data_IF_675822020891
#
_entry.id   IF_675822020891
#
_cell.length_a   1.000
_cell.length_b   1.000
_cell.length_c   1.000
_cell.angle_alpha   90.00
_cell.angle_beta   90.00
_cell.angle_gamma   90.00
#
_symmetry.space_group_name_H-M   'P 1'
#
loop_
_entity.id
_entity.type
_entity.pdbx_description
1 polymer ?
#
# COMPACT_ATOMS: atom_id res chain seq x y z
N UNK A 1 -12.10 -10.36 3.13
CA UNK A 1 -10.47 -9.67 2.99
C UNK A 1 -9.96 -10.79 2.48
N UNK A 2 -9.30 -10.93 1.51
CA UNK A 2 -8.07 -11.39 0.90
C UNK A 2 -6.69 -11.17 1.44
N UNK A 3 -5.68 -11.99 1.85
CA UNK A 3 -4.54 -11.49 1.83
C UNK A 3 -3.66 -10.88 0.82
N UNK A 4 -2.54 -9.96 1.49
CA UNK A 4 -2.02 -8.96 0.32
C UNK A 4 -0.65 -10.50 -0.25
N UNK A 5 -0.36 -9.85 -1.71
CA UNK A 5 0.92 -10.70 -2.24
C UNK A 5 1.77 -10.96 -1.98
N UNK A 6 2.58 -9.82 -1.04
CA UNK A 6 3.55 -10.02 -0.21
C UNK A 6 3.28 -10.85 1.04
N UNK A 7 2.34 -10.64 1.44
CA UNK A 7 2.15 -11.75 3.32
C UNK A 7 2.09 -12.62 2.74
N UNK A 8 0.97 -13.07 1.75
CA UNK A 8 1.03 -14.33 0.94
C UNK A 8 2.66 -15.10 0.49
N UNK A 9 3.41 -14.22 0.22
CA UNK A 9 4.07 -15.13 -0.27
C UNK A 9 5.43 -15.25 0.96
N UNK A 10 5.28 -14.41 2.15
CA UNK A 10 6.29 -15.04 2.56
C UNK A 10 5.27 -16.21 3.98
N UNK A 11 4.57 -16.12 3.84
CA UNK A 11 3.85 -17.24 4.44
C UNK A 11 3.87 -18.71 3.73
N UNK A 12 4.07 -18.57 2.40
CA UNK A 12 4.71 -19.58 1.39
C UNK A 12 6.14 -20.32 1.69
N UNK A 13 7.26 -19.19 2.03
CA UNK A 13 8.05 -19.41 2.54
C UNK A 13 8.98 -19.76 3.41
N UNK A 14 7.96 -19.02 4.88
CA UNK A 14 7.60 -19.98 6.26
C UNK A 14 7.37 -21.09 6.42
N UNK A 15 6.48 -21.76 5.44
CA UNK A 15 5.61 -22.72 6.10
C UNK A 15 6.47 -24.07 5.86
N UNK A 16 7.66 -23.93 5.67
CA UNK A 16 8.47 -25.47 5.80
C UNK A 16 8.88 -25.27 7.17
N UNK A 17 9.59 -24.62 7.64
CA UNK A 17 9.56 -24.32 9.17
C UNK A 17 8.42 -23.95 10.11
N UNK A 18 7.68 -23.83 9.60
CA UNK A 18 6.33 -23.81 10.41
C UNK A 18 5.58 -24.98 10.95
N UNK A 19 5.67 -26.05 9.25
CA UNK A 19 5.40 -27.56 9.58
C UNK A 19 6.25 -28.19 10.42
N UNK A 20 7.28 -28.17 11.19
CA UNK A 20 8.45 -28.40 12.01
C UNK A 20 8.50 -28.31 13.13
N UNK A 21 8.01 -27.13 13.60
CA UNK A 21 8.43 -26.24 14.98
C UNK A 21 6.86 -25.50 15.07
N UNK A 22 6.23 -25.25 14.85
CA UNK A 22 4.68 -24.40 15.21
C UNK A 22 4.03 -26.23 15.71
N UNK A 23 3.58 -25.20 17.05
CA UNK A 23 2.04 -25.70 17.55
C UNK A 23 0.85 -24.91 17.07
N UNK A 24 -0.10 -25.72 16.77
CA UNK A 24 -1.25 -24.68 16.51
C UNK A 24 -1.88 -24.43 17.42
N UNK A 25 -1.57 -25.76 18.48
CA UNK A 25 -2.99 -25.42 19.70
C UNK A 25 -2.23 -24.13 20.74
N UNK A 26 -1.21 -23.68 20.75
CA UNK A 26 -0.97 -22.44 21.21
C UNK A 26 -1.20 -21.01 20.39
N UNK A 27 -1.17 -21.15 18.87
CA UNK A 27 -1.18 -20.02 18.39
C UNK A 27 -2.80 -19.48 18.19
N UNK A 28 -3.88 -21.18 17.88
CA UNK A 28 -5.14 -20.54 17.60
C UNK A 28 -6.24 -19.62 18.70
N UNK A 29 -5.86 -20.00 19.66
CA UNK A 29 -6.48 -18.92 20.92
C UNK A 29 -6.00 -17.91 20.84
N UNK A 30 -4.98 -17.47 20.29
CA UNK A 30 -4.42 -15.79 20.54
C UNK A 30 -5.34 -15.29 19.45
N UNK A 31 -5.47 -16.09 18.07
CA UNK A 31 -6.11 -16.41 16.77
C UNK A 31 -7.58 -15.88 16.99
N UNK A 32 -8.02 -16.65 17.16
CA UNK A 32 -9.61 -16.42 17.68
C UNK A 32 -9.80 -15.12 18.82
N UNK A 33 -8.89 -15.13 19.44
CA UNK A 33 -9.19 -13.91 20.72
C UNK A 33 -9.24 -12.42 19.46
N UNK A 34 -8.30 -12.52 18.86
CA UNK A 34 -8.06 -11.13 18.03
C UNK A 34 -9.17 -11.20 16.76
N UNK A 35 -10.62 -11.74 16.78
CA UNK A 35 -11.22 -12.31 15.58
C UNK A 35 -10.32 -12.47 14.23
N UNK A 36 -9.28 -12.89 14.22
CA UNK A 36 -8.36 -13.05 12.92
C UNK A 36 -8.99 -14.56 11.94
N UNK A 37 -9.23 -15.20 13.12
CA UNK A 37 -10.05 -16.74 12.09
C UNK A 37 -11.68 -17.45 13.22
N UNK A 38 -12.30 -17.47 12.66
CA UNK A 38 -13.80 -17.87 13.23
C UNK A 38 -13.74 -19.27 13.80
N UNK A 39 -14.86 -19.53 14.46
CA UNK A 39 -14.72 -20.68 15.05
C UNK A 39 -14.94 -22.06 14.48
N UNK A 40 -15.61 -21.56 13.25
CA UNK A 40 -15.45 -22.88 12.51
C UNK A 40 -13.81 -23.09 11.87
N UNK A 41 -13.00 -22.13 11.74
CA UNK A 41 -11.67 -22.24 11.34
C UNK A 41 -10.99 -23.34 12.42
N UNK A 42 -11.31 -22.67 13.59
CA UNK A 42 -10.72 -23.23 14.63
C UNK A 42 -11.23 -25.22 14.52
N UNK A 43 -12.26 -25.21 14.42
CA UNK A 43 -13.23 -26.43 14.19
C UNK A 43 -12.52 -27.51 13.27
N UNK A 44 -12.86 -26.87 11.77
CA UNK A 44 -11.38 -26.92 11.36
C UNK A 44 -9.92 -27.59 11.47
N UNK A 45 -9.30 -27.34 12.29
CA UNK A 45 -8.00 -27.22 12.15
C UNK A 45 -7.65 -28.42 13.46
N UNK A 46 -9.15 -27.89 14.53
CA UNK A 46 -9.10 -29.50 15.57
C UNK A 46 -9.50 -30.27 15.04
N UNK A 47 -9.99 -30.52 14.18
CA UNK A 47 -10.66 -32.16 12.98
C UNK A 47 -9.19 -32.30 12.18
N UNK A 48 -7.92 -31.92 12.28
CA UNK A 48 -7.30 -32.37 11.67
C UNK A 48 -6.26 -33.41 12.68
N UNK A 49 -5.65 -34.64 12.36
CA UNK A 49 -5.12 -35.81 13.23
C UNK A 49 -3.70 -35.47 13.92
N UNK A 50 -3.26 -35.01 13.05
CA UNK A 50 -1.84 -34.46 13.69
C UNK A 50 -1.22 -33.44 13.68
N UNK A 51 -0.40 -32.88 14.45
CA UNK A 51 0.31 -31.21 14.78
C UNK A 51 0.79 -30.52 13.15
N UNK A 52 1.44 -31.45 12.54
CA UNK A 52 1.84 -31.00 10.90
C UNK A 52 0.50 -30.49 9.95
N UNK A 53 -0.79 -31.35 10.50
CA UNK A 53 -1.98 -30.98 9.19
C UNK A 53 -2.54 -29.71 9.94
N UNK A 54 -2.14 -30.01 11.28
CA UNK A 54 -3.23 -28.15 12.10
C UNK A 54 -2.85 -27.33 11.41
N UNK A 55 -1.28 -27.28 11.48
CA UNK A 55 -0.54 -26.17 11.23
C UNK A 55 -0.97 -26.35 9.68
N UNK A 56 -0.54 -26.85 8.59
CA UNK A 56 -0.92 -27.22 7.39
C UNK A 56 -2.10 -26.22 6.54
N UNK A 57 -3.65 -26.40 7.72
CA UNK A 57 -4.96 -26.20 7.81
C UNK A 57 -4.64 -25.08 8.07
N UNK A 58 -4.00 -24.60 9.05
CA UNK A 58 -3.97 -22.72 9.27
C UNK A 58 -3.52 -22.42 8.29
N UNK A 59 -2.31 -22.61 7.96
CA UNK A 59 -1.74 -21.92 6.49
C UNK A 59 -2.39 -21.64 5.47
N UNK A 60 -3.36 -22.67 5.32
CA UNK A 60 -4.18 -22.98 4.14
C UNK A 60 -5.68 -21.11 4.69
N UNK A 61 -6.02 -21.54 5.85
CA UNK A 61 -6.94 -20.76 6.13
C UNK A 61 -6.40 -19.06 5.71
N UNK A 62 -5.87 -18.72 7.01
CA UNK A 62 -4.62 -17.63 7.06
C UNK A 62 -4.80 -16.75 5.87
N UNK A 63 -4.51 -16.83 4.28
CA UNK A 63 -4.25 -16.08 3.44
C UNK A 63 -6.05 -15.68 2.58
N UNK A 64 -6.90 -16.54 3.56
CA UNK A 64 -8.36 -16.00 2.61
C UNK A 64 -9.30 -15.34 4.01
N UNK A 65 -8.27 -14.87 4.96
CA UNK A 65 -8.84 -14.22 6.11
C UNK A 65 -8.14 -12.25 6.19
N UNK A 66 -7.80 -12.75 5.10
CA UNK A 66 -7.05 -11.17 5.21
C UNK A 66 -5.78 -10.66 5.79
N UNK A 67 -5.04 -9.22 5.84
CA UNK A 67 -3.68 -9.35 6.19
C UNK A 67 -3.88 -9.51 8.11
N UNK A 68 -5.45 -8.65 8.34
CA UNK A 68 -5.14 -8.96 10.07
C UNK A 68 -5.54 -10.60 10.79
N UNK A 69 -5.31 -11.39 9.77
CA UNK A 69 -4.91 -12.84 10.23
C UNK A 69 -3.11 -12.96 10.31
N UNK A 70 -2.96 -12.39 9.20
CA UNK A 70 -0.95 -12.32 9.06
C UNK A 70 -0.62 -11.42 10.47
N UNK A 71 -1.07 -10.18 10.82
CA UNK A 71 -0.89 -9.58 11.95
C UNK A 71 -0.83 -10.25 13.45
N UNK A 72 -1.93 -10.53 13.33
CA UNK A 72 -2.50 -11.22 14.77
C UNK A 72 -1.90 -12.62 14.94
N UNK A 73 -1.09 -13.46 13.47
CA UNK A 73 -0.04 -14.48 13.18
C UNK A 73 1.10 -14.06 13.98
N UNK A 74 1.50 -12.98 13.78
CA UNK A 74 2.83 -12.20 13.99
C UNK A 74 2.60 -11.83 15.46
N UNK A 75 1.58 -11.24 16.08
CA UNK A 75 1.48 -10.72 17.63
C UNK A 75 1.46 -12.41 18.30
N UNK A 76 0.76 -13.61 17.78
CA UNK A 76 0.50 -14.08 18.31
C UNK A 76 2.38 -15.26 18.37
N UNK A 77 2.75 -15.56 17.90
CA UNK A 77 4.39 -15.63 17.57
C UNK A 77 5.39 -15.44 19.13
N UNK A 78 4.87 -13.88 19.02
CA UNK A 78 5.55 -13.08 20.21
C UNK A 78 5.11 -13.71 21.39
N UNK A 79 3.55 -13.90 21.31
CA UNK A 79 3.31 -14.15 23.03
C UNK A 79 3.48 -16.04 23.23
N UNK A 80 3.94 -16.06 22.07
CA UNK A 80 4.11 -17.51 22.49
C UNK A 80 5.33 -17.97 22.97
N UNK A 81 5.64 -18.55 24.15
CA UNK A 81 6.84 -18.89 24.31
C UNK A 81 7.76 -20.00 23.45
N UNK A 82 9.00 -19.71 22.73
CA UNK A 82 9.26 -20.94 21.86
C UNK A 82 9.21 -20.31 20.91
N UNK A 83 8.22 -20.01 20.05
CA UNK A 83 8.19 -19.53 18.95
C UNK A 83 8.79 -18.25 18.34
N UNK A 84 9.56 -17.53 18.96
CA UNK A 84 9.85 -16.27 19.04
C UNK A 84 11.41 -16.47 17.71
N UNK A 85 11.81 -17.51 17.11
CA UNK A 85 12.96 -18.23 16.15
C UNK A 85 11.69 -18.16 14.99
N UNK A 86 10.41 -18.56 15.28
CA UNK A 86 9.74 -18.52 14.12
C UNK A 86 9.38 -16.92 13.69
N UNK A 87 8.83 -16.26 14.23
CA UNK A 87 8.85 -14.77 14.42
C UNK A 87 10.23 -13.84 13.80
N UNK A 88 11.49 -14.91 14.26
CA UNK A 88 12.49 -13.81 13.19
C UNK A 88 12.76 -14.52 11.84
N UNK A 89 12.40 -15.34 11.65
CA UNK A 89 12.47 -16.37 10.59
C UNK A 89 11.52 -15.69 9.21
N UNK A 90 10.19 -15.19 10.09
CA UNK A 90 9.04 -14.55 9.06
C UNK A 90 9.77 -13.33 8.75
N UNK A 91 10.01 -12.92 10.18
CA UNK A 91 10.70 -10.86 9.57
C UNK A 91 11.64 -10.56 8.66
N UNK A 92 12.87 -12.15 8.37
CA UNK A 92 13.33 -12.05 7.69
C UNK A 92 13.36 -11.76 6.24
N UNK A 93 12.13 -13.69 6.48
CA UNK A 93 11.34 -13.60 4.77
C UNK A 93 10.80 -12.13 4.17
N UNK A 94 9.59 -11.75 5.14
CA UNK A 94 9.03 -10.50 5.12
C UNK A 94 10.08 -9.37 4.38
N UNK A 95 11.36 -9.16 5.17
CA UNK A 95 12.42 -8.30 4.83
C UNK A 95 12.40 -8.32 3.27
N UNK A 96 13.20 -9.75 2.93
CA UNK A 96 13.17 -10.42 1.58
C UNK A 96 12.65 -9.97 0.51
N UNK A 97 11.34 -10.49 0.47
CA UNK A 97 9.63 -10.00 -0.20
C UNK A 97 9.70 -8.83 -0.58
N UNK A 98 9.95 -7.76 0.23
CA UNK A 98 9.72 -6.55 0.20
C UNK A 98 11.04 -5.82 -0.33
N UNK A 99 12.27 -6.19 0.33
CA UNK A 99 13.07 -5.93 -1.05
C UNK A 99 12.89 -6.08 -2.72
N UNK A 100 12.34 -7.39 -2.88
CA UNK A 100 12.33 -7.94 -4.14
C UNK A 100 11.52 -7.04 -5.20
N UNK A 101 10.51 -6.74 -4.27
CA UNK A 101 9.01 -5.60 -4.66
C UNK A 101 9.65 -4.11 -5.38
N UNK A 102 10.74 -3.58 -4.23
CA UNK A 102 11.34 -2.43 -4.20
C UNK A 102 11.82 -2.54 -5.69
N UNK A 103 13.19 -3.89 -6.14
CA UNK A 103 13.78 -4.55 -7.15
C UNK A 103 12.47 -4.12 -8.40
N UNK A 104 11.39 -4.61 -8.03
CA UNK A 104 10.64 -4.63 -9.43
C UNK A 104 10.27 -3.26 -9.77
N UNK A 105 9.61 -2.65 -8.82
CA UNK A 105 9.45 -1.32 -8.92
C UNK A 105 10.35 -0.30 -9.45
N UNK A 106 11.76 -0.46 -9.01
CA UNK A 106 12.78 0.45 -9.61
C UNK A 106 12.95 -0.02 -11.08
N UNK A 107 12.87 -1.43 -11.63
CA UNK A 107 12.88 -2.00 -13.25
C UNK A 107 11.90 -1.33 -13.44
N UNK A 108 10.37 -1.80 -13.26
CA UNK A 108 9.65 -0.75 -14.18
C UNK A 108 9.97 1.12 -14.19
N UNK A 109 10.29 1.62 -13.33
CA UNK A 109 10.73 2.50 -13.35
C UNK A 109 11.84 3.35 -14.76
N UNK A 110 12.24 2.23 -14.58
CA UNK A 110 13.56 2.01 -15.66
C UNK A 110 13.76 1.78 -17.10
N UNK A 111 11.95 1.21 -17.52
CA UNK A 111 11.87 1.07 -18.70
C UNK A 111 11.74 2.68 -19.42
N UNK A 112 12.26 3.17 -20.71
CA UNK A 112 12.36 3.87 -21.37
C UNK A 112 10.86 3.77 -21.94
N UNK A 113 10.13 4.80 -22.66
CA UNK A 113 9.01 5.04 -22.96
C UNK A 113 9.60 4.47 -24.80
N UNK A 114 9.35 3.55 -24.91
CA UNK A 114 9.34 3.27 -26.18
C UNK A 114 8.84 3.93 -26.75
N UNK A 115 9.29 4.83 -27.39
CA UNK A 115 8.98 5.94 -28.87
C UNK A 115 8.65 5.00 -30.10
N UNK A 116 8.03 4.19 -30.34
CA UNK A 116 7.34 3.41 -31.36
C UNK A 116 6.22 4.64 -31.71
N UNK A 117 6.13 5.19 -32.65
CA UNK A 117 4.87 6.08 -33.21
C UNK A 117 5.31 7.47 -33.24
N UNK A 118 6.35 8.13 -33.32
CA UNK A 118 6.64 9.89 -33.91
C UNK A 118 7.10 9.76 -34.81
N UNK A 119 7.55 8.96 -35.37
CA UNK A 119 8.71 8.84 -37.27
C UNK A 119 7.43 9.08 -37.84
N UNK A 120 6.36 9.47 -37.88
CA UNK A 120 5.12 9.04 -38.86
C UNK A 120 4.42 10.55 -39.47
N UNK A 121 4.96 11.73 -38.41
CA UNK A 121 4.83 13.00 -38.30
C UNK A 121 5.16 13.56 -39.57
N UNK A 122 6.53 13.62 -39.91
CA UNK A 122 7.26 14.26 -40.62
C UNK A 122 7.22 13.80 -42.21
N UNK A 123 6.02 12.80 -42.59
CA UNK A 123 6.00 12.85 -44.10
C UNK A 123 4.95 13.46 -44.67
N UNK A 124 4.50 14.50 -44.34
CA UNK A 124 3.57 14.99 -45.27
C UNK A 124 3.81 17.00 -44.97
N UNK A 125 4.72 17.33 -46.20
CA UNK A 125 5.19 18.51 -46.62
C UNK A 125 5.03 18.27 -47.98
N UNK A 126 3.66 19.16 -48.76
CA UNK A 126 3.81 19.20 -49.96
C UNK A 126 2.24 19.70 -50.35
N UNK A 127 1.22 20.26 -50.32
CA UNK A 127 0.19 20.70 -51.29
C UNK A 127 0.02 22.16 -51.00
N UNK A 128 1.07 23.16 -51.65
CA UNK A 128 0.01 24.16 -52.21
C UNK A 128 -0.08 25.15 -50.94
N UNK A 129 0.47 26.89 -50.98
CA UNK A 129 -0.29 27.86 -50.75
C UNK A 129 -1.53 28.13 -51.41
N UNK A 130 -2.21 28.77 -50.97
CA UNK A 130 -2.80 30.47 -51.52
C UNK A 130 -3.71 31.07 -50.33
N UNK A 131 -3.49 32.30 -50.51
CA UNK A 131 -3.98 33.68 -50.20
C UNK A 131 -4.47 33.43 -48.79
N UNK A 132 -3.84 34.49 -48.08
CA UNK A 132 -3.90 35.48 -47.07
C UNK A 132 -4.69 36.41 -47.68
N UNK A 133 -6.18 36.52 -47.28
CA UNK A 133 -6.85 37.53 -47.14
C UNK A 133 -8.29 37.32 -46.32
N UNK A 134 -8.31 38.05 -45.44
CA UNK A 134 -9.62 38.57 -45.25
C UNK A 134 -11.22 37.45 -44.27
N UNK A 135 -11.01 37.96 -43.02
CA UNK A 135 -12.10 37.11 -42.39
C UNK A 135 -12.03 37.51 -40.62
N UNK A 136 -11.88 38.85 -40.77
CA UNK A 136 -12.25 39.35 -39.04
C UNK A 136 -13.59 39.14 -39.40
N UNK A 137 -14.39 38.23 -39.15
CA UNK A 137 -15.74 38.46 -38.73
C UNK A 137 -16.63 37.19 -38.50
N UNK A 138 -17.62 36.24 -37.29
CA UNK A 138 -17.97 35.43 -36.91
C UNK A 138 -17.16 34.51 -35.93
N UNK A 139 -17.13 35.02 -34.74
CA UNK A 139 -16.79 33.91 -33.38
C UNK A 139 -18.23 34.06 -32.60
N UNK A 140 -19.51 33.64 -33.73
CA UNK A 140 -20.65 33.74 -32.75
C UNK A 140 -21.47 32.92 -33.15
N UNK A 141 -21.78 31.69 -33.15
CA UNK A 141 -22.43 30.31 -33.74
C UNK A 141 -21.67 29.01 -33.05
N UNK A 142 -22.25 28.45 -32.09
CA UNK A 142 -22.17 26.60 -31.79
C UNK A 142 -20.64 27.01 -30.88
N UNK A 143 -21.29 27.33 -29.21
CA UNK A 143 -20.68 26.37 -28.19
C UNK A 143 -21.76 25.51 -27.88
N UNK A 144 -22.31 24.49 -28.40
CA UNK A 144 -23.09 23.52 -28.49
C UNK A 144 -22.50 22.43 -28.25
N UNK A 145 -22.90 22.02 -27.04
CA UNK A 145 -22.28 20.94 -26.49
C UNK A 145 -22.63 19.20 -27.46
N UNK A 146 -21.66 18.57 -27.42
CA UNK A 146 -21.89 16.88 -26.80
C UNK A 146 -20.63 16.37 -25.97
N UNK A 147 -20.51 15.47 -24.91
CA UNK A 147 -19.20 15.43 -24.32
C UNK A 147 -18.63 13.93 -24.63
N UNK A 148 -17.55 13.96 -25.04
CA UNK A 148 -16.35 13.13 -24.60
C UNK A 148 -16.19 12.47 -23.68
N UNK A 149 -17.32 10.68 -23.53
CA UNK A 149 -16.72 9.38 -22.32
C UNK A 149 -15.69 9.75 -22.26
N UNK A 150 -15.69 10.39 -20.45
CA UNK A 150 -16.03 9.11 -19.41
C UNK A 150 -14.32 9.01 -18.88
N UNK A 151 -13.64 9.22 -18.35
CA UNK A 151 -12.48 9.43 -16.85
C UNK A 151 -13.20 9.57 -16.09
N UNK A 152 -13.32 8.36 -15.22
CA UNK A 152 -14.27 7.91 -13.63
C UNK A 152 -13.09 8.23 -13.09
N UNK A 153 -13.06 9.85 -12.59
CA UNK A 153 -12.57 10.25 -11.43
C UNK A 153 -13.23 10.35 -10.31
N UNK A 154 -13.00 9.36 -9.22
CA UNK A 154 -13.29 8.89 -7.93
C UNK A 154 -13.61 10.03 -7.74
N UNK A 155 -14.33 10.25 -6.08
CA UNK A 155 -14.47 11.48 -5.43
C UNK A 155 -12.86 12.64 -5.03
N UNK A 156 -12.86 13.35 -5.29
CA UNK A 156 -12.26 14.70 -5.34
C UNK A 156 -11.85 15.22 -3.50
N UNK A 157 -10.75 15.71 -3.34
CA UNK A 157 -10.99 16.64 -1.92
C UNK A 157 -11.44 17.69 -1.77
N UNK A 158 -12.24 18.65 -1.31
CA UNK A 158 -12.61 19.82 -1.15
C UNK A 158 -11.76 21.10 -1.57
N UNK A 159 -10.25 20.58 -0.77
CA UNK A 159 -9.68 21.56 -1.07
C UNK A 159 -8.06 20.81 -1.56
N UNK A 160 -7.51 20.47 -2.79
CA UNK A 160 -6.89 19.59 -3.87
C UNK A 160 -5.25 20.28 -3.17
N UNK A 161 -5.12 21.78 -3.02
CA UNK A 161 -3.93 22.28 -3.13
C UNK A 161 -3.87 22.73 -1.53
N UNK A 162 -4.73 22.56 -0.54
CA UNK A 162 -4.52 22.88 0.79
C UNK A 162 -2.84 21.73 1.25
N UNK A 163 -2.23 23.21 2.26
CA UNK A 163 -0.86 22.56 2.73
C UNK A 163 -1.24 21.15 3.83
N UNK A 164 -0.73 20.65 4.05
CA UNK A 164 -1.26 19.62 5.13
C UNK A 164 -0.99 20.13 6.59
N UNK A 165 -1.27 20.18 7.71
CA UNK A 165 -1.26 21.10 8.79
C UNK A 165 -0.43 20.04 9.87
N UNK A 166 -0.03 20.52 10.76
CA UNK A 166 0.56 19.00 11.94
C UNK A 166 -0.57 18.55 12.55
N UNK A 167 -1.72 18.94 12.67
CA UNK A 167 -3.16 18.47 13.31
C UNK A 167 -3.27 17.35 12.30
N UNK A 168 -3.57 17.94 11.06
CA UNK A 168 -3.76 16.97 9.95
C UNK A 168 -2.98 15.56 9.78
N UNK A 169 -1.78 15.82 9.91
CA UNK A 169 -0.72 14.24 9.90
C UNK A 169 -0.75 13.81 11.39
N UNK A 170 -1.14 14.05 12.35
CA UNK A 170 -1.28 13.20 13.67
C UNK A 170 -2.78 12.69 13.95
N UNK A 171 -3.86 13.04 13.25
CA UNK A 171 -4.66 12.02 12.75
C UNK A 171 -4.74 11.53 11.54
N UNK A 172 -4.05 11.41 10.69
CA UNK A 172 -3.48 10.88 9.38
C UNK A 172 -2.05 9.57 10.17
N UNK A 173 -1.27 9.67 10.90
CA UNK A 173 -0.58 8.73 11.56
C UNK A 173 -1.56 8.20 12.59
N UNK A 174 -2.44 8.52 13.18
CA UNK A 174 -3.25 7.59 14.11
C UNK A 174 -4.07 6.06 13.49
N UNK A 175 -4.44 6.67 11.93
CA UNK A 175 -5.63 5.92 11.42
C UNK A 175 -4.33 5.21 10.32
N UNK A 176 -2.98 5.73 9.72
CA UNK A 176 -2.38 4.97 8.73
C UNK A 176 -1.69 3.24 9.02
N UNK A 177 -1.68 3.14 10.55
CA UNK A 177 -0.99 2.03 10.88
C UNK A 177 -0.22 1.63 10.34
N UNK A 178 0.25 0.31 10.46
CA UNK A 178 1.44 -0.83 9.46
C UNK A 178 1.96 -0.40 8.70
N UNK A 179 1.00 0.07 7.56
CA UNK A 179 1.28 0.42 5.99
C UNK A 179 2.20 1.59 6.03
N UNK A 180 2.19 2.34 6.91
CA UNK A 180 2.91 3.38 6.86
C UNK A 180 4.62 3.47 5.99
N UNK A 181 5.25 2.57 6.30
CA UNK A 181 7.05 2.33 5.21
C UNK A 181 6.08 2.57 4.32
N UNK A 182 5.47 1.98 3.68
CA UNK A 182 5.05 2.02 2.14
C UNK A 182 4.61 2.95 1.31
N UNK A 183 3.65 3.71 2.38
CA UNK A 183 3.28 5.45 2.24
C UNK A 183 4.68 6.69 2.40
N UNK A 184 5.82 5.70 3.28
CA UNK A 184 6.74 6.78 3.12
C UNK A 184 7.85 6.61 1.77
N UNK A 185 8.15 5.33 1.22
CA UNK A 185 8.52 5.08 -0.22
C UNK A 185 7.61 5.94 -1.11
N UNK A 186 6.34 5.49 -1.08
CA UNK A 186 5.52 5.74 -2.39
C UNK A 186 5.72 7.50 -2.39
N UNK A 187 5.92 8.43 -0.78
CA UNK A 187 5.88 9.62 -0.89
C UNK A 187 7.87 10.11 -1.34
N UNK A 188 8.14 8.95 -1.57
CA UNK A 188 9.75 9.42 -2.28
C UNK A 188 11.11 9.32 -1.14
N UNK A 189 10.56 8.75 0.14
CA UNK A 189 11.48 8.82 1.05
C UNK A 189 12.55 7.81 0.80
N UNK A 190 14.12 7.79 1.59
CA UNK A 190 14.76 6.84 1.98
C UNK A 190 14.48 5.66 2.75
N UNK A 191 15.29 4.77 2.49
CA UNK A 191 14.97 3.44 3.90
C UNK A 191 15.82 4.18 4.89
N UNK A 192 17.33 4.79 5.05
CA UNK A 192 17.91 5.21 6.05
C UNK A 192 16.81 6.18 6.84
N UNK A 193 15.91 7.05 6.11
CA UNK A 193 14.94 7.67 6.87
C UNK A 193 14.17 7.46 7.39
N UNK A 194 13.41 6.37 6.95
CA UNK A 194 12.29 5.28 7.41
C UNK A 194 13.01 4.73 8.47
N UNK A 195 14.12 3.84 8.48
CA UNK A 195 14.96 3.39 9.60
C UNK A 195 15.15 4.39 10.80
N UNK A 196 15.42 5.51 10.59
CA UNK A 196 16.10 6.43 11.62
C UNK A 196 14.49 6.58 12.20
N UNK A 197 13.27 6.84 11.89
CA UNK A 197 11.98 7.36 12.14
C UNK A 197 11.63 6.15 13.17
N UNK A 198 12.08 4.74 12.46
CA UNK A 198 11.64 3.40 13.19
C UNK A 198 12.39 3.77 15.02
N UNK A 199 13.51 3.98 14.72
CA UNK A 199 14.57 3.65 15.51
C UNK A 199 14.71 4.94 17.34
N UNK A 200 14.27 6.36 16.36
CA UNK A 200 13.94 7.24 17.05
C UNK A 200 12.83 7.13 18.06
N UNK A 201 12.10 6.23 17.57
CA UNK A 201 10.08 6.33 18.32
C UNK A 201 10.40 4.25 18.62
N UNK A 202 10.93 3.83 18.71
CA UNK A 202 11.12 2.24 18.51
C UNK A 202 10.06 1.32 19.03
N UNK A 203 9.36 2.43 20.40
CA UNK A 203 7.85 1.66 21.26
C UNK A 203 7.15 2.43 20.67
N UNK A 204 6.85 2.98 19.61
CA UNK A 204 5.60 4.07 19.40
C UNK A 204 5.64 4.18 17.53
N UNK A 205 4.18 3.85 17.32
CA UNK A 205 3.97 3.21 16.03
C UNK A 205 3.72 5.08 15.30
N UNK A 206 2.46 5.53 16.32
CA UNK A 206 2.42 6.68 15.98
C UNK A 206 3.01 7.90 15.67
N UNK A 207 4.12 7.50 16.82
CA UNK A 207 5.31 8.82 16.94
C UNK A 207 6.25 8.49 15.17
N UNK A 208 6.27 7.21 14.88
CA UNK A 208 7.10 6.70 13.55
C UNK A 208 7.01 7.34 12.94
N UNK A 209 5.29 7.09 12.72
CA UNK A 209 4.29 8.11 11.06
C UNK A 209 4.34 9.04 11.24
N UNK A 210 4.10 9.77 12.70
CA UNK A 210 3.96 11.23 12.28
C UNK A 210 5.29 11.67 11.80
N UNK A 211 6.44 11.77 12.74
CA UNK A 211 8.01 11.55 12.15
C UNK A 211 8.23 11.71 10.58
N UNK A 212 7.67 10.61 10.15
CA UNK A 212 7.75 10.38 8.99
C UNK A 212 6.92 11.40 8.08
N UNK A 213 5.93 11.29 8.53
CA UNK A 213 4.91 12.42 8.42
C UNK A 213 5.34 13.91 7.77
N UNK A 214 5.97 14.16 9.44
CA UNK A 214 6.48 15.60 9.57
C UNK A 214 7.88 15.52 8.67
N UNK A 215 8.83 14.62 8.14
CA UNK A 215 9.93 14.68 7.28
C UNK A 215 9.87 14.92 6.15
N UNK A 216 8.53 14.25 5.36
CA UNK A 216 7.74 14.51 4.26
C UNK A 216 7.41 16.05 3.90
N UNK A 217 6.58 16.44 4.92
CA UNK A 217 6.14 17.36 4.80
C UNK A 217 7.10 18.60 4.66
N UNK A 218 8.37 18.27 5.54
CA UNK A 218 9.50 19.32 5.11
C UNK A 218 10.08 19.24 4.45
N UNK A 219 10.48 18.22 3.40
CA UNK A 219 10.88 17.74 2.15
C UNK A 219 10.05 18.54 0.78
N UNK A 220 8.57 18.86 1.42
CA UNK A 220 7.76 19.11 -0.24
C UNK A 220 7.61 20.23 0.24
N UNK A 221 7.73 20.81 1.16
CA UNK A 221 7.01 22.03 2.11
C UNK A 221 6.01 22.91 1.21
N UNK A 222 5.79 23.44 0.42
CA UNK A 222 4.34 23.98 -0.32
C UNK A 222 3.78 23.04 -1.39
N UNK A 223 4.07 21.97 -1.35
CA UNK A 223 3.69 20.86 -2.52
C UNK A 223 3.39 19.84 -1.38
N UNK A 224 3.45 19.92 -0.19
CA UNK A 224 2.53 18.61 0.44
C UNK A 224 1.19 19.02 0.82
N UNK A 225 0.71 18.88 -0.16
CA UNK A 225 -0.60 18.88 -0.56
C UNK A 225 -1.75 17.64 0.28
N UNK A 226 -3.08 18.19 0.34
CA UNK A 226 -4.07 17.20 0.49
C UNK A 226 -4.44 16.10 -1.13
N UNK A 227 -3.87 16.80 -2.14
CA UNK A 227 -4.10 15.95 -3.66
C UNK A 227 -2.72 14.86 -3.52
N UNK A 228 -1.10 15.39 -3.32
CA UNK A 228 -0.59 14.61 -3.41
C UNK A 228 -0.15 13.70 -2.08
N UNK A 229 -0.83 13.57 -0.68
CA UNK A 229 -1.13 12.55 0.18
C UNK A 229 -1.91 11.94 -0.26
N UNK A 230 -3.22 12.06 -0.63
CA UNK A 230 -4.30 11.11 -1.36
C UNK A 230 -3.79 10.48 -2.33
N UNK A 231 -3.49 11.00 -3.41
CA UNK A 231 -2.60 10.09 -4.65
C UNK A 231 -1.68 9.16 -4.10
N UNK A 232 -1.07 9.47 -3.05
CA UNK A 232 -0.33 8.26 -2.32
C UNK A 232 -0.66 7.42 -1.73
N UNK A 233 -1.39 7.50 -1.03
CA UNK A 233 -2.74 6.88 -0.23
C UNK A 233 -3.42 6.02 -0.97
N UNK A 234 -3.66 6.30 -2.00
CA UNK A 234 -4.36 5.37 -3.42
C UNK A 234 -4.04 4.58 -3.96
N UNK A 235 -2.54 4.76 -3.62
CA UNK A 235 -1.55 3.61 -4.41
C UNK A 235 -1.30 2.59 -3.43
N UNK A 236 -1.61 3.12 -2.33
CA UNK A 236 -1.31 1.62 -1.44
C UNK A 236 -3.12 0.89 -1.30
N UNK A 237 -3.03 -0.16 -1.93
CA UNK A 237 -4.30 -0.77 -2.14
C UNK A 237 -4.53 -1.43 -0.42
N UNK A 238 -3.64 -1.65 0.52
CA UNK A 238 -3.56 -2.15 1.93
C UNK A 238 -4.46 -0.90 3.12
N UNK A 239 -3.97 0.44 2.41
CA UNK A 239 -4.81 1.26 3.29
C UNK A 239 -6.40 1.06 3.14
N UNK A 240 -6.83 1.28 3.96
CA UNK A 240 -8.01 1.14 4.74
C UNK A 240 -8.65 2.24 4.33
N UNK A 241 -9.93 2.69 3.75
CA UNK A 241 -10.21 3.93 2.93
C UNK A 241 -10.56 4.67 3.91
N UNK A 242 -11.18 4.39 5.55
CA UNK A 242 -11.02 5.18 6.32
C UNK A 242 -10.15 5.87 7.30
N UNK A 243 -8.79 5.58 6.48
CA UNK A 243 -7.48 5.98 7.07
C UNK A 243 -7.35 7.24 6.02
N UNK A 244 -7.98 7.55 5.47
CA UNK A 244 -7.57 8.71 4.52
C UNK A 244 -8.46 9.42 4.11
N UNK A 245 -9.57 9.19 4.58
CA UNK A 245 -11.39 9.40 3.78
C UNK A 245 -11.64 11.23 4.23
N UNK A 246 -10.72 11.28 5.69
CA UNK A 246 -10.89 12.87 6.56
C UNK A 246 -10.19 13.54 5.48
N UNK A 247 -9.32 13.54 4.86
CA UNK A 247 -8.71 14.13 3.85
C UNK A 247 -9.34 14.36 2.70
N UNK A 248 -10.45 13.84 2.24
CA UNK A 248 -11.56 14.43 1.23
C UNK A 248 -12.20 15.56 1.87
N UNK A 249 -12.53 15.50 3.50
CA UNK A 249 -13.22 16.85 3.78
C UNK A 249 -12.50 18.07 4.33
N UNK A 250 -10.65 18.17 4.15
CA UNK A 250 -10.09 19.28 4.24
C UNK A 250 -10.14 20.33 3.08
#
# INVERSE_FOLDING_TARGET
MSMTEPHRKVLEKVAPDFLNDLDSDDIVPYLLGDEAISRDDRDKIDTKGTRREKVAALLDILPRRGDGAYISLQSSLTKTDGSMHLYETMKKHEQWVYDRLQEEMEEEEKLPIQAEGIDSINSMRDVDMRNEENLQEDVKGCIGLLPLHGADRGPQPKNPNKVLKDPDLLDLAQDLGEHWEMLALILGMSKAVIYQCKENNRYNTQSQIFDMLYKWKCSQGKKATVSAMLGACKKIKLLGEDAYKFLYDL
#
